data_IF_191591225330
#
_entry.id   IF_191591225330
#
_cell.length_a   1.000
_cell.length_b   1.000
_cell.length_c   1.000
_cell.angle_alpha   90.00
_cell.angle_beta   90.00
_cell.angle_gamma   90.00
#
_symmetry.space_group_name_H-M   'P 1'
#
loop_
_entity.id
_entity.type
_entity.pdbx_description
1 polymer ?
#
# COMPACT_ATOMS: atom_id res chain seq x y z
N UNK A 1 -13.98 -24.86 -11.59
CA UNK A 1 -13.94 -24.51 -12.96
C UNK A 1 -14.97 -25.36 -13.45
N UNK A 2 -15.69 -25.15 -14.92
CA UNK A 2 -16.68 -26.44 -14.76
C UNK A 2 -16.50 -27.03 -16.00
N UNK A 3 -14.71 -27.00 -16.02
CA UNK A 3 -14.19 -28.62 -17.00
C UNK A 3 -13.45 -29.56 -16.48
N UNK A 4 -13.62 -30.63 -17.32
CA UNK A 4 -12.91 -31.70 -16.51
C UNK A 4 -11.58 -31.47 -16.74
N UNK A 5 -10.63 -30.67 -18.22
CA UNK A 5 -9.49 -30.00 -18.10
C UNK A 5 -9.39 -29.08 -18.13
N UNK A 6 -7.65 -28.66 -17.62
CA UNK A 6 -7.26 -27.48 -17.10
C UNK A 6 -6.39 -26.96 -18.53
N UNK A 7 -6.26 -25.66 -19.14
CA UNK A 7 -5.33 -25.12 -19.94
C UNK A 7 -4.16 -24.17 -19.25
N UNK A 8 -3.35 -24.89 -19.06
CA UNK A 8 -1.82 -24.21 -18.62
C UNK A 8 -1.21 -23.40 -19.26
N UNK A 9 -1.25 -22.23 -19.54
CA UNK A 9 -0.29 -21.70 -19.93
C UNK A 9 1.10 -21.79 -19.95
N UNK A 10 2.31 -21.89 -21.24
CA UNK A 10 3.38 -22.27 -21.07
C UNK A 10 3.89 -20.74 -22.03
N UNK A 11 5.43 -20.45 -21.96
CA UNK A 11 6.06 -19.94 -22.60
C UNK A 11 5.89 -18.22 -21.76
N UNK A 12 5.64 -17.49 -22.28
CA UNK A 12 6.26 -16.20 -21.71
C UNK A 12 5.21 -15.85 -20.42
N UNK A 13 3.61 -16.33 -20.37
CA UNK A 13 2.81 -15.96 -19.45
C UNK A 13 3.47 -16.90 -18.17
N UNK A 14 3.69 -18.03 -18.56
CA UNK A 14 4.17 -18.87 -17.65
C UNK A 14 5.43 -18.09 -16.52
N UNK A 15 6.34 -17.66 -17.49
CA UNK A 15 7.56 -16.89 -16.58
C UNK A 15 7.05 -15.55 -15.87
N UNK A 16 6.08 -15.38 -16.57
CA UNK A 16 5.81 -13.50 -15.88
C UNK A 16 5.08 -13.65 -14.38
N UNK A 17 3.90 -14.58 -14.68
CA UNK A 17 3.37 -14.90 -13.14
C UNK A 17 4.35 -15.14 -11.67
N UNK A 18 5.28 -15.92 -11.72
CA UNK A 18 6.08 -16.03 -10.61
C UNK A 18 6.96 -15.10 -10.56
N UNK A 19 7.37 -14.16 -11.70
CA UNK A 19 8.30 -12.99 -11.13
C UNK A 19 7.41 -12.02 -11.14
N UNK A 20 5.98 -11.87 -11.66
CA UNK A 20 5.22 -10.08 -10.72
C UNK A 20 5.16 -10.52 -9.80
N UNK A 21 4.98 -12.03 -9.18
CA UNK A 21 4.73 -11.66 -7.81
C UNK A 21 5.54 -12.01 -6.69
N UNK A 22 6.72 -12.87 -6.80
CA UNK A 22 8.06 -13.02 -5.87
C UNK A 22 8.67 -11.68 -6.02
N UNK A 23 8.52 -10.26 -7.08
CA UNK A 23 9.28 -9.52 -7.58
C UNK A 23 8.58 -8.39 -6.43
N UNK A 24 7.29 -8.86 -6.08
CA UNK A 24 6.23 -7.42 -5.92
C UNK A 24 6.08 -6.29 -7.29
N UNK A 25 6.38 -6.82 -8.57
CA UNK A 25 6.06 -5.93 -9.36
C UNK A 25 4.97 -5.65 -10.26
N UNK A 26 3.57 -6.65 -10.00
CA UNK A 26 2.38 -6.95 -10.43
C UNK A 26 2.26 -6.74 -11.51
N UNK A 27 1.08 -6.03 -12.02
CA UNK A 27 0.42 -6.11 -13.54
C UNK A 27 -0.26 -8.02 -13.80
N UNK A 28 -0.05 -8.36 -15.04
CA UNK A 28 -0.91 -9.03 -15.49
C UNK A 28 -0.01 -9.38 -17.00
N UNK A 29 -0.26 -10.84 -17.26
CA UNK A 29 0.19 -11.39 -18.98
C UNK A 29 -1.00 -10.86 -19.88
N UNK A 30 -2.10 -11.21 -19.07
CA UNK A 30 -3.53 -10.92 -19.33
C UNK A 30 -4.20 -9.80 -18.93
N UNK A 31 -5.14 -8.96 -19.51
CA UNK A 31 -5.35 -7.51 -19.50
C UNK A 31 -6.15 -7.17 -17.68
N UNK A 32 -6.89 -8.61 -17.36
CA UNK A 32 -7.24 -8.43 -15.99
C UNK A 32 -6.70 -9.11 -15.39
N UNK A 33 -4.96 -9.09 -15.20
CA UNK A 33 -4.36 -9.91 -13.90
C UNK A 33 -4.69 -11.11 -13.65
N UNK A 34 -4.32 -11.52 -12.11
CA UNK A 34 -4.85 -13.02 -11.83
C UNK A 34 -6.29 -12.79 -11.60
N UNK A 35 -7.68 -11.91 -12.07
CA UNK A 35 -8.82 -12.42 -12.22
C UNK A 35 -8.51 -13.29 -13.61
N UNK A 36 -7.18 -13.40 -14.66
CA UNK A 36 -7.82 -14.25 -15.86
C UNK A 36 -7.87 -15.58 -14.86
N UNK A 37 -8.62 -16.79 -15.54
CA UNK A 37 -8.69 -18.56 -15.24
C UNK A 37 -7.14 -18.95 -15.51
N UNK A 38 -6.06 -17.99 -16.42
CA UNK A 38 -5.21 -18.77 -17.11
C UNK A 38 -4.23 -18.28 -16.05
N UNK A 39 -4.12 -17.42 -15.57
CA UNK A 39 -2.99 -16.82 -14.44
C UNK A 39 -3.67 -17.31 -12.98
N UNK A 40 -4.52 -17.56 -12.62
CA UNK A 40 -4.64 -18.10 -11.27
C UNK A 40 -6.30 -18.98 -11.34
N UNK A 41 -5.98 -20.23 -12.00
CA UNK A 41 -7.58 -20.89 -12.11
C UNK A 41 -8.27 -21.88 -10.94
N UNK A 42 -7.32 -21.48 -9.83
CA UNK A 42 -8.03 -21.97 -8.29
C UNK A 42 -7.33 -21.39 -7.17
N UNK A 43 -8.33 -21.85 -6.37
CA UNK A 43 -8.25 -21.33 -4.70
C UNK A 43 -6.85 -21.79 -4.19
N UNK A 44 -6.13 -23.03 -4.69
CA UNK A 44 -4.88 -23.11 -4.62
C UNK A 44 -3.70 -22.10 -5.20
N UNK A 45 -3.94 -22.08 -6.52
CA UNK A 45 -2.93 -20.87 -7.14
C UNK A 45 -2.98 -19.55 -6.50
N UNK A 46 -4.63 -19.15 -5.93
CA UNK A 46 -4.50 -17.62 -5.30
C UNK A 46 -3.86 -17.40 -4.11
N UNK A 47 -3.82 -18.84 -3.34
CA UNK A 47 -2.96 -18.92 -1.96
C UNK A 47 -1.61 -18.88 -2.18
N UNK A 48 -1.04 -19.83 -3.24
CA UNK A 48 0.16 -19.59 -3.74
C UNK A 48 0.79 -18.29 -4.02
N UNK A 49 0.34 -17.81 -5.11
CA UNK A 49 0.24 -16.20 -5.48
C UNK A 49 0.18 -15.10 -3.89
N UNK A 50 -0.90 -15.33 -3.49
CA UNK A 50 -0.69 -14.05 -2.31
C UNK A 50 0.72 -14.59 -1.41
N UNK A 51 0.82 -15.98 -1.36
CA UNK A 51 2.13 -15.88 -0.26
C UNK A 51 3.00 -15.64 -1.06
N UNK A 52 3.09 -15.94 -2.21
CA UNK A 52 4.64 -15.26 -3.29
C UNK A 52 5.03 -14.04 -3.29
N UNK A 53 3.83 -13.28 -3.11
CA UNK A 53 3.74 -11.62 -2.65
C UNK A 53 4.70 -11.44 -1.76
N UNK A 54 4.15 -11.76 -0.31
CA UNK A 54 4.43 -11.74 0.83
C UNK A 54 5.87 -11.98 1.46
N UNK A 55 6.40 -13.32 0.88
CA UNK A 55 7.44 -13.76 1.34
C UNK A 55 8.62 -13.01 1.59
N UNK A 56 9.32 -12.44 0.29
CA UNK A 56 9.99 -11.68 0.06
C UNK A 56 9.77 -10.37 0.93
N UNK A 57 9.38 -10.06 0.99
CA UNK A 57 9.07 -8.76 2.04
C UNK A 57 9.33 -9.14 3.73
N UNK A 58 8.37 -10.05 3.79
CA UNK A 58 8.73 -10.78 4.84
C UNK A 58 9.89 -10.94 5.35
N UNK A 59 10.81 -12.02 4.71
CA UNK A 59 12.10 -12.27 4.31
C UNK A 59 13.45 -11.44 4.83
N UNK A 60 12.88 -9.86 3.88
CA UNK A 60 13.81 -8.91 4.28
C UNK A 60 13.97 -8.81 5.91
N UNK A 61 12.77 -8.80 6.40
CA UNK A 61 12.86 -8.07 7.84
C UNK A 61 13.81 -9.05 8.84
N UNK A 62 13.28 -10.08 8.54
CA UNK A 62 14.69 -11.33 9.38
C UNK A 62 16.12 -10.86 9.10
N UNK A 63 16.31 -11.40 7.75
CA UNK A 63 17.52 -10.99 7.05
C UNK A 63 18.17 -9.77 7.59
N UNK A 64 17.63 -8.44 8.38
CA UNK A 64 18.10 -7.66 9.24
C UNK A 64 18.25 -8.12 10.12
N UNK A 65 17.80 -9.15 10.96
CA UNK A 65 17.53 -9.54 12.56
C UNK A 65 18.91 -10.31 12.27
N UNK A 66 18.89 -11.06 11.45
CA UNK A 66 20.42 -12.29 11.66
C UNK A 66 21.53 -11.26 10.95
N UNK A 67 21.63 -10.44 10.12
CA UNK A 67 22.47 -9.44 9.88
C UNK A 67 23.01 -8.74 11.12
N UNK A 68 22.15 -8.16 11.81
CA UNK A 68 22.43 -7.42 12.82
C UNK A 68 22.71 -8.00 14.15
N UNK A 69 22.44 -9.45 14.16
CA UNK A 69 22.48 -10.22 15.42
C UNK A 69 21.44 -9.81 16.34
N UNK A 70 20.43 -9.21 15.96
CA UNK A 70 19.13 -8.67 17.00
C UNK A 70 17.92 -9.12 16.18
N UNK A 71 17.82 -9.97 16.60
CA UNK A 71 16.73 -10.88 16.30
C UNK A 71 15.27 -10.35 16.31
N UNK A 72 15.44 -10.17 18.25
CA UNK A 72 14.03 -9.61 19.01
C UNK A 72 14.06 -8.26 18.44
N UNK A 73 15.07 -7.14 17.79
CA UNK A 73 14.29 -6.07 16.97
C UNK A 73 13.60 -6.67 15.72
N UNK A 74 13.99 -7.41 14.97
CA UNK A 74 13.32 -8.32 13.33
C UNK A 74 11.70 -8.51 14.08
N UNK A 75 11.93 -9.58 15.32
CA UNK A 75 10.54 -9.93 15.43
C UNK A 75 9.01 -8.47 16.06
N UNK A 76 10.29 -7.49 16.57
CA UNK A 76 9.16 -6.01 16.66
C UNK A 76 8.73 -5.46 15.51
N UNK A 77 9.74 -5.16 14.75
CA UNK A 77 9.18 -5.25 12.95
C UNK A 77 7.97 -5.76 12.49
N UNK A 78 8.47 -7.04 12.30
CA UNK A 78 7.16 -8.49 12.00
C UNK A 78 6.53 -8.07 12.29
N UNK A 79 6.07 -8.07 14.16
CA UNK A 79 4.82 -8.23 14.55
C UNK A 79 4.43 -6.76 14.38
N UNK A 80 4.82 -5.74 14.39
CA UNK A 80 4.07 -4.31 13.67
C UNK A 80 3.41 -4.15 12.62
N UNK A 81 4.20 -4.94 11.21
CA UNK A 81 3.87 -5.24 10.20
C UNK A 81 2.40 -5.81 9.93
N UNK A 82 2.84 -7.28 10.53
CA UNK A 82 1.66 -8.15 10.16
C UNK A 82 0.28 -7.93 11.13
N UNK A 83 0.76 -6.90 12.41
CA UNK A 83 -0.67 -6.61 13.25
C UNK A 83 -1.37 -5.90 12.32
N UNK A 84 -0.79 -4.77 11.16
CA UNK A 84 -1.79 -3.77 10.67
C UNK A 84 -2.33 -4.54 9.29
N UNK A 85 -1.18 -5.66 9.12
CA UNK A 85 -1.45 -6.74 7.55
C UNK A 85 -2.83 -7.16 8.33
N UNK A 86 -3.01 -7.86 9.46
CA UNK A 86 -4.41 -8.75 9.84
C UNK A 86 -5.36 -7.61 10.07
N UNK A 87 -5.19 -6.60 10.91
CA UNK A 87 -6.18 -5.38 11.03
C UNK A 87 -6.92 -5.47 9.53
N UNK A 88 -5.82 -4.93 8.45
CA UNK A 88 -6.25 -4.66 7.47
C UNK A 88 -7.36 -5.60 6.35
N UNK A 89 -6.69 -6.96 6.34
CA UNK A 89 -7.67 -7.87 6.25
C UNK A 89 -8.92 -8.07 6.66
N UNK A 90 -8.69 -8.41 8.16
CA UNK A 90 -10.06 -8.36 8.23
C UNK A 90 -10.91 -7.31 8.01
N UNK A 91 -10.83 -5.77 8.26
CA UNK A 91 -11.97 -4.88 8.07
C UNK A 91 -12.26 -5.36 6.51
N UNK A 92 -11.27 -5.30 5.62
CA UNK A 92 -11.84 -5.89 4.24
C UNK A 92 -12.68 -7.09 4.25
N UNK A 93 -12.61 -8.03 4.88
CA UNK A 93 -12.86 -9.21 4.30
C UNK A 93 -14.34 -9.08 4.96
N UNK A 94 -14.51 -8.40 6.41
CA UNK A 94 -15.69 -8.25 6.43
C UNK A 94 -16.71 -7.56 6.09
N UNK A 95 -16.37 -6.13 5.21
CA UNK A 95 -17.22 -5.81 4.31
C UNK A 95 -17.74 -6.23 3.07
N UNK A 96 -16.84 -6.93 2.41
CA UNK A 96 -16.49 -7.41 1.26
C UNK A 96 -18.02 -9.50 1.16
N UNK A 97 -17.72 -9.65 2.64
CA UNK A 97 -18.43 -10.63 2.88
C UNK A 97 -19.94 -10.00 3.23
N UNK A 98 -20.15 -9.37 3.51
CA UNK A 98 -21.20 -8.44 4.02
C UNK A 98 -22.27 -8.31 3.29
N UNK A 99 -21.64 -7.83 2.08
CA UNK A 99 -22.36 -7.59 0.54
C UNK A 99 -23.08 -6.19 0.47
N UNK A 100 -23.47 -5.22 -0.38
CA UNK A 100 -23.93 -4.46 -0.53
C UNK A 100 -25.01 -3.97 -0.30
N UNK A 101 -25.72 -2.89 0.95
CA UNK A 101 -27.23 -2.93 1.51
C UNK A 101 -28.00 -2.19 -0.01
N UNK A 102 -27.35 -1.26 -0.40
CA UNK A 102 -28.18 -0.70 -1.58
C UNK A 102 -28.53 -2.29 -2.69
N UNK A 103 -27.85 -3.09 -3.45
CA UNK A 103 -27.96 -4.13 -3.99
C UNK A 103 -28.86 -4.39 -3.43
N UNK A 104 -28.70 -5.37 -2.22
CA UNK A 104 -30.34 -5.74 -1.40
C UNK A 104 -31.43 -5.28 -1.35
N UNK A 105 -31.34 -3.68 -1.30
CA UNK A 105 -32.90 -2.91 -1.43
C UNK A 105 -33.18 -3.20 -2.95
N UNK A 106 -32.62 -3.27 -3.82
CA UNK A 106 -33.15 -3.87 -5.04
C UNK A 106 -33.65 -5.07 -5.39
N UNK A 107 -34.04 -6.07 -4.28
CA UNK A 107 -34.18 -7.74 -4.24
C UNK A 107 -33.06 -8.39 -4.94
N UNK A 108 -32.04 -7.92 -4.91
CA UNK A 108 -30.76 -8.90 -5.19
C UNK A 108 -30.10 -9.44 -4.21
N UNK A 109 -29.89 -10.93 -4.30
CA UNK A 109 -29.37 -11.76 -3.01
C UNK A 109 -27.79 -11.46 -2.87
N UNK A 110 -27.66 -11.30 -1.62
CA UNK A 110 -25.77 -10.75 -1.09
C UNK A 110 -25.85 -11.95 -0.16
N UNK A 111 -25.74 -13.23 -0.13
CA UNK A 111 -25.70 -14.25 0.18
C UNK A 111 -24.30 -14.60 0.22
N UNK A 112 -23.85 -14.69 -1.30
CA UNK A 112 -22.16 -14.86 -1.45
C UNK A 112 -21.51 -13.59 -0.85
N UNK A 113 -21.92 -12.60 -0.58
CA UNK A 113 -21.08 -11.44 0.00
C UNK A 113 -21.18 -10.19 -1.54
N UNK A 114 -20.21 -9.32 -1.56
CA UNK A 114 -20.44 -8.18 -2.40
C UNK A 114 -19.49 -8.77 -3.76
N UNK A 115 -20.05 -9.62 -4.41
CA UNK A 115 -19.50 -9.93 -5.66
C UNK A 115 -19.66 -8.96 -6.88
N UNK A 116 -19.34 -8.39 -7.28
CA UNK A 116 -19.11 -7.03 -8.50
C UNK A 116 -17.77 -6.77 -8.37
N UNK A 117 -17.89 -6.96 -9.27
CA UNK A 117 -15.96 -6.78 -9.87
C UNK A 117 -15.26 -8.25 -9.75
N UNK A 118 -15.65 -9.43 -9.25
CA UNK A 118 -15.25 -10.03 -8.59
C UNK A 118 -15.22 -11.94 -9.43
N UNK A 119 -14.57 -12.64 -9.39
CA UNK A 119 -14.87 -13.30 -10.04
C UNK A 119 -15.43 -14.80 -9.09
N UNK A 120 -16.16 -15.28 -9.52
CA UNK A 120 -17.75 -16.26 -9.15
C UNK A 120 -16.63 -17.83 -8.34
N UNK A 121 -15.51 -17.62 -8.95
CA UNK A 121 -15.14 -19.24 -8.80
C UNK A 121 -13.64 -18.28 -7.39
N UNK A 122 -13.32 -17.49 -6.92
CA UNK A 122 -12.80 -16.88 -6.11
C UNK A 122 -13.51 -16.34 -4.70
N UNK A 123 -14.61 -15.46 -5.44
CA UNK A 123 -15.64 -15.21 -3.88
C UNK A 123 -14.69 -13.93 -3.62
N UNK A 124 -16.01 -13.06 -2.63
CA UNK A 124 -15.16 -11.70 -1.90
C UNK A 124 -14.20 -11.48 -0.67
N UNK A 125 -14.06 -12.99 -0.16
CA UNK A 125 -13.19 -13.48 0.99
C UNK A 125 -11.88 -13.57 0.18
N UNK A 126 -11.49 -14.10 -0.51
CA UNK A 126 -10.38 -14.08 -1.57
C UNK A 126 -9.94 -12.88 -2.13
N UNK A 127 -10.88 -12.30 -2.65
CA UNK A 127 -10.33 -10.80 -3.53
C UNK A 127 -10.21 -10.08 -2.23
N UNK A 128 -10.83 -9.65 -0.95
CA UNK A 128 -10.04 -8.86 -0.17
C UNK A 128 -8.93 -9.21 0.39
N UNK A 129 -8.11 -10.55 0.66
CA UNK A 129 -6.92 -11.01 1.15
C UNK A 129 -6.13 -10.61 -0.04
N UNK A 130 -6.61 -10.71 -1.32
CA UNK A 130 -5.65 -10.45 -2.72
C UNK A 130 -5.49 -8.79 -2.34
N UNK A 131 -6.21 -8.16 -2.11
CA UNK A 131 -6.47 -6.81 -2.46
C UNK A 131 -5.75 -6.47 -1.24
N UNK A 132 -5.83 -6.29 -0.09
CA UNK A 132 -4.89 -6.46 1.25
C UNK A 132 -3.43 -6.50 1.51
N UNK A 133 -3.12 -7.99 0.22
CA UNK A 133 -1.88 -8.21 0.14
C UNK A 133 -1.05 -7.57 -1.18
N UNK A 134 -1.58 -7.34 -1.55
CA UNK A 134 -1.22 -6.37 -3.13
C UNK A 134 -0.99 -4.73 -2.78
N UNK A 135 -2.21 -4.15 -1.96
CA UNK A 135 -2.01 -2.74 -1.23
C UNK A 135 -0.83 -2.65 -0.54
N UNK A 136 -0.27 -3.78 0.52
CA UNK A 136 0.60 -3.47 1.74
C UNK A 136 2.17 -4.02 1.18
N UNK A 137 2.11 -4.54 -0.15
CA UNK A 137 3.28 -4.82 -0.57
C UNK A 137 3.58 -4.35 -2.18
N UNK A 138 3.20 -2.96 -2.14
CA UNK A 138 3.03 -2.24 -3.54
C UNK A 138 3.79 -3.35 -4.40
N UNK A 139 2.85 -4.59 -4.89
CA UNK A 139 2.60 -5.40 -5.86
C UNK A 139 1.44 -4.93 -7.58
N UNK A 140 0.65 -4.87 -7.11
CA UNK A 140 -0.34 -3.97 -8.12
C UNK A 140 -1.36 -4.93 -8.99
N UNK A 141 -0.69 -6.03 -8.83
CA UNK A 141 -1.47 -7.17 -8.98
C UNK A 141 -2.75 -7.42 -8.40
N UNK A 142 -3.87 -7.81 -9.31
CA UNK A 142 -5.55 -7.54 -9.06
C UNK A 142 -5.97 -8.85 -8.96
N UNK A 143 -6.80 -9.53 -8.56
CA UNK A 143 -7.36 -10.91 -8.80
C UNK A 143 -9.23 -10.48 -9.04
N UNK A 144 -9.57 -9.44 -8.68
CA UNK A 144 -10.64 -8.42 -8.64
C UNK A 144 -10.50 -6.94 -8.78
N UNK A 145 -11.79 -6.81 -9.63
CA UNK A 145 -11.61 -5.27 -9.48
C UNK A 145 -11.78 -4.07 -8.04
N UNK A 146 -10.66 -3.56 -8.00
CA UNK A 146 -10.53 -2.48 -6.47
C UNK A 146 -11.77 -1.63 -6.74
N UNK A 147 -12.08 -1.06 -7.97
CA UNK A 147 -13.06 -0.17 -8.03
C UNK A 147 -14.74 -0.11 -7.24
N UNK A 148 -14.52 -1.61 -7.73
CA UNK A 148 -16.05 -2.26 -7.17
C UNK A 148 -16.02 -2.78 -5.30
N UNK A 149 -14.68 -2.80 -4.99
CA UNK A 149 -14.94 -2.76 -3.34
C UNK A 149 -15.68 -1.81 -2.56
N UNK A 150 -16.22 -2.54 -1.32
CA UNK A 150 -16.96 -1.71 -0.39
C UNK A 150 -15.96 -0.60 -0.12
N UNK A 151 -17.08 1.06 0.65
CA UNK A 151 -16.35 1.60 0.07
C UNK A 151 -14.87 1.62 1.66
N UNK A 152 -15.10 1.38 2.66
CA UNK A 152 -14.27 0.98 3.70
C UNK A 152 -13.23 0.02 3.15
N UNK A 153 -13.61 -0.73 2.11
CA UNK A 153 -12.59 -2.18 1.77
C UNK A 153 -11.67 -1.18 1.08
N UNK A 154 -11.96 -0.09 0.09
CA UNK A 154 -11.17 0.49 -0.80
C UNK A 154 -10.26 1.51 -0.04
N UNK A 155 -11.07 1.77 1.48
CA UNK A 155 -10.66 2.97 2.10
C UNK A 155 -8.72 2.17 2.98
N UNK A 156 -9.39 0.66 2.94
CA UNK A 156 -8.04 0.11 3.21
C UNK A 156 -7.39 -0.29 2.96
N UNK A 157 -7.65 -0.35 0.89
CA UNK A 157 -6.09 -0.46 0.35
C UNK A 157 -5.49 0.74 0.18
N UNK A 158 -6.46 1.48 0.33
CA UNK A 158 -5.82 3.22 -0.13
C UNK A 158 -4.76 3.96 1.11
N UNK A 159 -5.39 3.52 2.57
CA UNK A 159 -4.64 3.29 3.57
C UNK A 159 -3.33 2.66 3.55
N UNK A 160 -3.28 1.77 3.17
CA UNK A 160 -2.08 0.60 3.16
C UNK A 160 -1.17 1.51 1.83
N UNK A 161 -1.60 1.64 1.06
CA UNK A 161 -0.76 2.28 -0.10
C UNK A 161 0.09 3.80 0.44
N UNK A 162 -0.52 4.40 1.14
CA UNK A 162 -0.49 5.73 1.81
C UNK A 162 0.33 5.36 2.91
N UNK A 163 -0.07 4.70 3.83
CA UNK A 163 1.15 4.33 4.61
C UNK A 163 2.92 3.76 4.00
N UNK A 164 2.60 2.93 2.98
CA UNK A 164 3.95 2.38 2.55
C UNK A 164 4.78 1.64 3.48
N UNK A 165 4.37 1.26 4.08
CA UNK A 165 5.44 0.81 5.17
C UNK A 165 5.31 -0.62 5.96
N UNK A 166 4.13 -1.16 5.77
CA UNK A 166 3.49 -2.26 5.83
C UNK A 166 4.16 -3.68 4.88
N UNK A 167 5.05 -4.08 5.14
CA UNK A 167 5.80 -4.68 4.43
C UNK A 167 6.78 -3.77 3.35
N UNK A 168 5.78 -3.60 2.27
CA UNK A 168 6.07 -2.37 1.58
C UNK A 168 6.44 -3.57 -0.12
N UNK A 169 6.83 -2.95 -1.27
CA UNK A 169 7.37 -3.67 -2.59
C UNK A 169 8.80 -4.31 -1.91
N UNK A 170 9.49 -5.45 -2.24
CA UNK A 170 10.84 -5.97 -2.07
C UNK A 170 11.52 -5.30 -1.65
N UNK A 171 12.17 -4.39 -0.78
CA UNK A 171 13.12 -3.21 -0.04
C UNK A 171 12.80 -2.39 -0.21
N UNK A 172 11.63 -1.58 -0.88
CA UNK A 172 11.46 -0.26 -0.58
C UNK A 172 10.60 -0.08 0.85
N UNK A 173 9.81 -1.20 0.79
CA UNK A 173 8.83 -0.60 1.93
C UNK A 173 9.51 -0.78 3.16
N UNK A 174 10.76 -1.71 3.53
CA UNK A 174 11.69 -1.87 4.40
C UNK A 174 12.15 -0.55 4.49
N UNK A 175 12.82 0.22 3.35
CA UNK A 175 13.38 1.14 3.68
C UNK A 175 12.70 2.50 4.26
N UNK A 176 11.35 2.59 3.76
CA UNK A 176 10.81 3.93 4.66
C UNK A 176 9.87 3.07 6.00
N UNK A 177 9.88 1.72 6.19
CA UNK A 177 9.82 1.56 7.47
C UNK A 177 11.32 2.16 8.34
N UNK A 178 12.19 2.35 7.86
CA UNK A 178 13.29 2.50 8.50
C UNK A 178 13.44 4.21 8.67
N UNK A 179 12.78 4.90 7.58
CA UNK A 179 12.72 6.61 7.88
C UNK A 179 11.74 6.81 8.80
N UNK A 180 10.45 6.04 9.33
CA UNK A 180 9.58 6.18 10.19
C UNK A 180 10.27 6.09 11.96
N UNK A 181 10.83 4.78 11.65
CA UNK A 181 11.98 4.39 12.56
C UNK A 181 12.89 5.17 13.40
N UNK A 182 13.97 6.16 12.45
CA UNK A 182 14.34 6.97 12.46
C UNK A 182 13.45 8.00 13.45
N UNK A 183 12.75 9.05 12.54
CA UNK A 183 11.89 9.69 13.16
C UNK A 183 11.25 9.17 14.44
N UNK A 184 11.06 8.25 14.80
CA UNK A 184 10.19 7.71 16.21
C UNK A 184 11.66 7.65 17.38
N UNK A 185 12.70 7.24 16.68
CA UNK A 185 13.81 6.96 17.83
C UNK A 185 13.86 8.72 17.90
N UNK A 186 13.77 9.04 17.39
CA UNK A 186 14.64 10.98 17.38
C UNK A 186 13.38 11.53 18.30
N UNK A 187 12.44 11.59 17.94
CA UNK A 187 11.03 12.14 18.46
C UNK A 187 10.87 11.42 20.45
N UNK A 188 10.70 10.14 20.42
CA UNK A 188 10.99 9.52 21.52
C UNK A 188 12.38 9.97 22.83
N UNK A 189 13.35 10.38 21.88
CA UNK A 189 14.78 10.77 22.03
C UNK A 189 14.51 12.13 22.78
N UNK A 190 13.92 12.95 22.63
CA UNK A 190 13.54 14.49 23.24
C UNK A 190 12.90 14.44 23.77
N UNK A 191 11.44 13.60 23.65
CA UNK A 191 10.62 13.59 24.86
C UNK A 191 11.07 12.89 26.15
N UNK A 192 12.43 12.04 25.70
CA UNK A 192 12.63 11.43 27.29
C UNK A 192 13.38 12.20 27.83
N UNK A 193 14.59 13.54 27.24
CA UNK A 193 15.39 13.90 27.59
C UNK A 193 16.35 13.48 27.25
N UNK A 194 16.33 12.39 25.85
CA UNK A 194 18.11 11.48 26.15
C UNK A 194 18.12 11.95 24.87
N UNK A 195 19.55 11.64 24.22
CA UNK A 195 20.35 11.77 23.01
C UNK A 195 19.70 10.36 21.89
N UNK A 196 19.24 11.11 21.14
CA UNK A 196 18.55 10.06 20.18
C UNK A 196 19.75 9.10 19.39
N UNK A 197 19.86 7.85 19.48
CA UNK A 197 20.40 6.98 19.00
C UNK A 197 19.81 5.90 18.46
N UNK A 198 20.72 5.39 17.42
CA UNK A 198 19.96 3.67 16.77
C UNK A 198 21.48 3.37 16.35
N UNK A 199 21.16 1.79 16.30
CA UNK A 199 22.06 0.92 16.22
C UNK A 199 23.53 1.43 16.29
N UNK A 200 23.86 1.90 17.75
CA UNK A 200 24.60 2.45 18.36
C UNK A 200 25.48 3.69 17.49
N UNK A 201 24.35 4.72 16.37
CA UNK A 201 24.89 5.68 16.17
C UNK A 201 23.61 6.91 16.42
N UNK A 202 24.66 7.95 17.05
CA UNK A 202 23.56 9.09 17.01
C UNK A 202 22.93 9.93 15.48
N UNK A 203 21.33 9.85 15.91
CA UNK A 203 20.48 10.44 15.03
C UNK A 203 20.22 11.77 15.47
N UNK A 204 21.00 12.83 14.47
CA UNK A 204 20.98 14.43 14.77
C UNK A 204 20.16 14.82 13.35
N UNK A 205 20.07 16.24 13.87
CA UNK A 205 18.90 17.20 12.46
C UNK A 205 19.60 17.13 11.07
N UNK A 206 20.56 16.45 10.21
CA UNK A 206 20.81 15.91 9.51
C UNK A 206 19.80 14.82 8.55
N UNK A 207 20.06 13.47 9.41
CA UNK A 207 19.27 12.25 9.10
C UNK A 207 17.86 12.65 9.68
N UNK A 208 17.69 13.23 10.60
CA UNK A 208 15.86 13.59 10.83
C UNK A 208 15.23 14.59 9.46
N UNK A 209 16.00 15.52 8.84
CA UNK A 209 15.39 16.34 7.96
C UNK A 209 15.51 15.13 6.60
N UNK A 210 16.60 14.66 6.05
CA UNK A 210 16.52 14.00 5.05
C UNK A 210 14.75 12.64 5.09
N UNK A 211 14.68 12.25 6.74
CA UNK A 211 14.08 10.84 6.90
C UNK A 211 12.48 12.10 7.07
N UNK A 212 12.75 13.15 7.57
CA UNK A 212 11.06 13.71 6.92
C UNK A 212 10.60 14.33 5.70
N UNK A 213 11.59 14.60 4.93
CA UNK A 213 11.55 14.89 3.73
C UNK A 213 11.21 13.80 2.94
N UNK A 214 11.61 12.32 3.20
CA UNK A 214 11.21 11.12 2.68
C UNK A 214 9.79 11.43 2.83
N UNK A 215 9.55 10.94 4.29
CA UNK A 215 8.41 11.01 5.07
C UNK A 215 7.05 11.60 4.51
N UNK A 216 7.37 12.87 3.94
CA UNK A 216 6.25 13.99 3.51
C UNK A 216 6.03 14.63 2.24
N UNK A 217 7.23 13.71 1.37
CA UNK A 217 7.37 13.71 -0.08
C UNK A 217 5.86 12.80 -1.05
N UNK A 218 5.27 11.67 -0.14
CA UNK A 218 4.07 10.69 -0.43
C UNK A 218 2.91 11.36 -0.35
N UNK A 219 2.32 11.82 0.78
CA UNK A 219 1.76 12.76 1.28
C UNK A 219 1.35 14.01 0.22
N UNK A 220 2.71 14.80 -0.47
CA UNK A 220 2.70 15.70 -1.21
C UNK A 220 2.34 15.36 -2.20
N UNK A 221 3.19 14.35 -3.18
CA UNK A 221 2.65 14.03 -4.08
C UNK A 221 1.17 13.46 -4.51
N UNK A 222 0.79 12.69 -3.74
CA UNK A 222 -0.99 12.44 -3.82
C UNK A 222 -1.94 13.30 -3.40
N UNK A 223 -1.96 14.05 -2.88
CA UNK A 223 -2.29 15.25 -2.58
C UNK A 223 -2.18 16.42 -3.49
N UNK A 224 -1.48 17.04 -3.95
CA UNK A 224 -1.19 17.61 -4.77
C UNK A 224 -1.74 17.13 -6.19
N UNK A 225 -1.19 15.77 -6.60
CA UNK A 225 -2.12 14.97 -8.09
C UNK A 225 -3.15 14.97 -7.64
N UNK A 226 -3.97 14.80 -6.52
CA UNK A 226 -5.46 14.65 -6.70
C UNK A 226 -5.57 15.79 -6.80
N UNK A 227 -5.51 16.97 -5.86
CA UNK A 227 -6.30 18.32 -6.02
C UNK A 227 -5.87 18.88 -7.20
N UNK A 228 -4.87 19.01 -8.33
CA UNK A 228 -4.75 19.20 -9.39
C UNK A 228 -5.76 18.20 -10.59
N UNK A 229 -5.97 16.87 -10.30
CA UNK A 229 -6.77 16.48 -11.16
C UNK A 229 -8.43 17.01 -10.88
N UNK A 230 -8.74 17.03 -9.57
CA UNK A 230 -10.03 17.70 -9.43
C UNK A 230 -10.11 19.41 -9.86
N UNK A 231 -9.22 20.06 -10.06
CA UNK A 231 -9.48 20.91 -10.34
C UNK A 231 -9.64 21.00 -12.28
N UNK A 232 -8.83 19.88 -12.81
CA UNK A 232 -9.14 19.73 -14.06
C UNK A 232 -10.74 19.64 -14.10
N UNK A 233 -11.24 18.39 -13.66
CA UNK A 233 -12.75 17.85 -13.44
C UNK A 233 -13.43 18.86 -13.62
N UNK A 234 -13.14 19.87 -12.38
CA UNK A 234 -14.44 20.81 -11.93
C UNK A 234 -14.48 22.18 -12.78
N UNK A 235 -13.26 22.82 -13.32
CA UNK A 235 -13.28 23.99 -13.55
C UNK A 235 -12.33 24.10 -15.23
N UNK A 236 -12.31 22.92 -15.67
CA UNK A 236 -11.70 22.63 -17.21
C UNK A 236 -12.84 21.38 -18.24
N UNK A 237 -14.01 20.98 -18.26
CA UNK A 237 -14.63 20.00 -18.09
C UNK A 237 -14.41 19.83 -19.86
N UNK A 238 -14.56 20.55 -20.52
CA UNK A 238 -14.14 20.57 -21.95
C UNK A 238 -12.66 19.81 -22.38
N UNK A 239 -11.74 19.95 -21.98
CA UNK A 239 -10.28 19.18 -21.69
C UNK A 239 -10.84 17.64 -21.06
N UNK A 240 -11.27 17.70 -20.17
CA UNK A 240 -11.74 16.13 -19.69
C UNK A 240 -12.49 15.22 -20.62
N UNK A 241 -13.63 16.22 -21.32
CA UNK A 241 -14.61 15.28 -21.87
C UNK A 241 -13.43 15.24 -23.60
N UNK A 242 -12.52 15.92 -23.73
CA UNK A 242 -11.55 15.40 -24.92
C UNK A 242 -10.89 14.54 -25.00
N UNK A 243 -10.37 14.38 -23.41
CA UNK A 243 -9.84 12.72 -23.12
C UNK A 243 -10.15 11.64 -23.02
N UNK A 244 -11.84 11.59 -23.53
CA UNK A 244 -12.87 10.36 -23.32
C UNK A 244 -13.74 10.26 -22.22
N UNK A 245 -13.28 11.54 -20.89
CA UNK A 245 -13.82 11.44 -19.86
C UNK A 245 -13.28 10.70 -18.79
N UNK A 246 -13.06 11.15 -17.71
CA UNK A 246 -12.04 10.28 -16.80
C UNK A 246 -13.26 8.86 -15.48
N UNK A 247 -13.75 10.11 -15.40
CA UNK A 247 -14.36 9.61 -14.25
C UNK A 247 -15.75 8.40 -14.71
N UNK A 248 -15.99 7.37 -14.34
CA UNK A 248 -17.29 6.38 -14.53
C UNK A 248 -17.99 6.31 -13.24
N UNK A 249 -17.93 7.00 -12.01
CA UNK A 249 -18.79 6.88 -10.82
C UNK A 249 -18.43 8.50 -10.37
N UNK A 250 -18.98 9.51 -10.83
CA UNK A 250 -18.50 10.42 -10.33
C UNK A 250 -19.60 10.83 -9.08
N UNK A 251 -18.82 11.85 -8.47
CA UNK A 251 -19.06 12.11 -6.78
C UNK A 251 -17.97 11.32 -5.63
N UNK A 252 -18.60 10.66 -4.83
CA UNK A 252 -17.65 10.18 -3.34
C UNK A 252 -16.80 9.45 -4.00
N UNK A 253 -17.28 8.37 -4.67
CA UNK A 253 -16.38 7.77 -5.32
C UNK A 253 -15.57 7.93 -6.72
N UNK A 254 -16.49 8.81 -7.55
CA UNK A 254 -15.19 9.47 -8.37
C UNK A 254 -13.92 10.14 -8.21
N UNK A 255 -14.03 11.20 -6.75
CA UNK A 255 -12.91 11.31 -6.27
C UNK A 255 -12.49 10.19 -5.64
N UNK A 256 -12.61 9.05 -4.74
CA UNK A 256 -11.65 8.23 -4.78
C UNK A 256 -10.78 7.26 -5.81
N UNK A 257 -11.75 7.37 -6.73
CA UNK A 257 -11.11 6.99 -8.67
C UNK A 257 -9.56 7.74 -8.01
N UNK A 258 -9.89 9.33 -8.20
CA UNK A 258 -8.50 10.27 -8.88
C UNK A 258 -8.00 9.96 -7.24
N UNK A 259 -8.03 9.75 -6.19
CA UNK A 259 -7.23 9.42 -5.20
C UNK A 259 -6.32 8.23 -4.93
N UNK A 260 -7.03 7.29 -5.22
CA UNK A 260 -6.19 5.92 -5.62
C UNK A 260 -5.21 5.96 -6.61
N UNK A 261 -5.70 6.32 -7.63
CA UNK A 261 -4.43 6.74 -8.81
C UNK A 261 -3.42 7.01 -8.38
N UNK A 262 -3.08 8.48 -7.57
CA UNK A 262 -2.04 8.84 -7.31
C UNK A 262 -1.43 8.13 -6.02
N UNK A 263 -2.55 7.65 -5.13
CA UNK A 263 -2.27 6.73 -4.25
C UNK A 263 -1.06 5.59 -4.58
N UNK A 264 -1.60 5.12 -5.97
CA UNK A 264 -1.14 3.70 -6.21
C UNK A 264 0.59 3.99 -7.05
N UNK A 265 0.25 5.25 -7.90
CA UNK A 265 1.14 5.87 -8.43
C UNK A 265 2.55 6.46 -7.49
N UNK A 266 2.15 6.76 -6.59
CA UNK A 266 3.46 7.18 -5.15
C UNK A 266 3.88 6.38 -4.63
N UNK A 267 3.12 5.25 -4.31
CA UNK A 267 3.29 4.04 -3.95
C UNK A 267 4.16 2.96 -4.64
N UNK A 268 3.94 3.49 -5.87
CA UNK A 268 4.66 2.72 -7.17
C UNK A 268 3.85 0.78 -6.97
N UNK A 269 2.62 1.18 -6.53
CA UNK A 269 1.89 0.05 -6.60
C UNK A 269 1.71 -0.66 -7.59
N UNK A 270 0.62 0.16 -8.65
CA UNK A 270 0.27 0.02 -9.99
C UNK A 270 -1.06 -0.74 -10.06
N UNK A 271 -1.85 -0.68 -8.97
CA UNK A 271 -3.20 -0.97 -9.11
C UNK A 271 -4.00 -0.14 -9.29
N UNK A 272 -5.40 0.07 -10.09
CA UNK A 272 -6.25 1.40 -9.83
C UNK A 272 -7.54 1.05 -9.49
N UNK A 273 -8.11 1.82 -9.27
CA UNK A 273 -9.93 1.68 -9.61
C UNK A 273 -10.23 1.85 -10.76
N UNK A 274 -10.82 0.74 -11.33
CA UNK A 274 -10.47 0.94 -12.59
C UNK A 274 -12.46 1.66 -13.41
N UNK A 275 -12.64 1.80 -12.74
CA UNK A 275 -13.65 3.28 -13.09
C UNK A 275 -12.86 4.40 -13.45
N UNK A 276 -11.92 4.63 -12.86
CA UNK A 276 -10.75 6.11 -13.94
C UNK A 276 -10.51 5.38 -14.97
N UNK A 277 -10.60 6.33 -16.07
CA UNK A 277 -10.35 6.62 -17.53
C UNK A 277 -8.71 7.08 -17.69
N UNK A 278 -8.07 6.38 -17.05
CA UNK A 278 -6.39 6.46 -17.14
C UNK A 278 -5.29 6.59 -18.07
N UNK A 279 -5.87 5.94 -19.29
CA UNK A 279 -4.99 5.77 -20.14
C UNK A 279 -5.20 7.36 -20.75
N UNK A 280 -4.96 8.42 -20.52
CA UNK A 280 -5.14 9.63 -21.53
C UNK A 280 -3.57 10.48 -21.07
N UNK A 281 -3.43 11.55 -22.02
CA UNK A 281 -1.99 12.49 -22.02
C UNK A 281 -1.61 12.97 -20.64
N UNK A 282 -2.98 13.34 -19.66
CA UNK A 282 -3.17 14.14 -18.66
C UNK A 282 -2.48 12.72 -17.23
N UNK A 283 -3.20 11.44 -17.18
CA UNK A 283 -3.24 10.66 -16.30
C UNK A 283 -1.51 10.22 -16.63
N UNK A 284 -1.51 9.93 -18.29
CA UNK A 284 -0.12 9.20 -18.06
C UNK A 284 1.01 10.07 -17.98
N UNK A 285 1.09 11.27 -18.37
CA UNK A 285 2.49 12.03 -17.66
C UNK A 285 2.32 12.41 -16.20
N UNK A 286 1.20 13.07 -15.58
CA UNK A 286 1.18 12.95 -14.03
C UNK A 286 1.10 11.91 -12.89
N UNK A 287 1.31 10.60 -13.59
CA UNK A 287 1.18 9.61 -13.21
C UNK A 287 2.61 9.57 -12.98
N UNK A 288 3.63 8.98 -14.36
CA UNK A 288 4.67 9.52 -14.39
C UNK A 288 5.26 9.99 -13.58
N UNK A 289 4.92 11.06 -13.67
CA UNK A 289 6.19 12.25 -12.67
C UNK A 289 5.73 11.77 -11.18
N UNK A 290 4.85 10.99 -10.72
CA UNK A 290 4.24 10.91 -9.23
C UNK A 290 4.96 9.29 -9.36
N UNK A 291 5.17 8.77 -9.95
CA UNK A 291 5.79 7.09 -10.07
C UNK A 291 7.84 7.68 -9.82
N UNK A 292 7.91 8.59 -10.81
CA UNK A 292 9.53 8.89 -10.65
C UNK A 292 10.15 9.87 -9.10
N UNK A 293 9.09 10.84 -8.75
CA UNK A 293 9.47 11.15 -7.27
C UNK A 293 9.67 10.35 -6.46
N UNK A 294 8.14 10.17 -6.41
CA UNK A 294 8.29 8.78 -4.61
C UNK A 294 9.05 7.16 -5.29
N UNK A 295 9.47 6.79 -6.03
CA UNK A 295 11.01 5.93 -6.62
C UNK A 295 11.97 6.66 -6.02
N UNK A 296 12.61 7.40 -7.00
CA UNK A 296 13.87 7.47 -6.66
C UNK A 296 14.49 8.51 -4.70
N UNK A 297 13.15 9.37 -4.72
CA UNK A 297 13.56 10.57 -3.69
C UNK A 297 13.88 9.51 -2.46
N UNK A 298 12.79 8.57 -2.19
CA UNK A 298 12.93 7.52 -1.14
C UNK A 298 14.89 6.65 -0.61
N UNK A 299 14.51 6.31 -2.01
CA UNK A 299 15.93 5.55 -2.13
C UNK A 299 16.99 6.25 -1.72
N UNK A 300 17.32 7.36 -2.69
CA UNK A 300 18.01 8.40 -2.53
C UNK A 300 18.41 9.28 -1.60
N UNK A 301 17.11 9.48 -0.56
CA UNK A 301 17.08 9.46 0.72
C UNK A 301 17.33 8.96 2.25
N UNK A 302 17.34 7.74 1.71
CA UNK A 302 17.58 6.37 2.87
C UNK A 302 18.77 5.88 2.58
N UNK A 303 19.04 5.97 1.14
CA UNK A 303 20.60 5.62 0.97
C UNK A 303 22.09 7.11 1.87
N UNK A 304 21.41 8.38 1.39
CA UNK A 304 21.92 9.32 2.05
C UNK A 304 21.92 8.97 4.12
N UNK A 305 21.02 8.92 4.71
CA UNK A 305 20.69 8.55 5.65
C UNK A 305 21.76 7.65 6.12
N UNK A 306 21.93 6.28 5.51
CA UNK A 306 22.86 5.36 5.88
C UNK A 306 24.48 6.25 5.71
N UNK A 307 24.74 6.65 4.91
CA UNK A 307 26.12 7.01 4.33
C UNK A 307 26.48 8.41 5.72
N UNK A 308 25.38 9.20 5.78
CA UNK A 308 25.86 10.11 7.30
C UNK A 308 26.29 9.17 8.48
N UNK A 309 25.21 8.07 8.45
CA UNK A 309 25.41 7.55 10.13
C UNK A 309 26.30 6.54 9.87
N UNK A 310 26.87 5.82 8.87
CA UNK A 310 28.25 4.99 8.67
C UNK A 310 29.41 6.13 8.95
N UNK A 311 29.45 7.50 8.59
CA UNK A 311 30.78 8.20 9.25
C UNK A 311 30.57 8.38 10.61
N UNK A 312 29.54 8.40 11.58
CA UNK A 312 29.43 8.50 12.50
C UNK A 312 30.34 7.29 13.84
N UNK A 313 30.74 7.87 14.52
CA UNK A 313 31.64 7.30 15.70
C UNK A 313 30.47 6.18 16.36
N UNK A 314 30.87 5.03 16.76
CA UNK A 314 30.15 3.89 17.34
C UNK A 314 29.79 4.42 19.05
N UNK A 315 28.70 4.43 19.63
CA UNK A 315 28.01 4.85 20.68
C UNK A 315 27.63 3.60 21.39
N UNK A 316 28.44 3.34 22.59
CA UNK A 316 28.25 1.69 23.80
C UNK A 316 27.19 2.45 23.97
N UNK A 317 26.08 1.09 24.23
CA UNK A 317 24.66 1.31 24.56
C UNK A 317 24.93 1.38 26.37
N UNK A 318 24.32 2.66 26.97
CA UNK A 318 24.33 2.83 28.03
C UNK A 318 23.00 2.58 28.64
N UNK A 319 22.50 3.63 29.97
CA UNK A 319 21.73 3.29 30.88
C UNK A 319 20.46 4.11 30.35
N UNK A 320 21.12 5.38 29.34
CA UNK A 320 20.21 6.16 28.84
C UNK A 320 19.64 5.96 27.70
N UNK A 321 20.14 4.84 26.40
CA UNK A 321 19.91 4.13 25.66
C UNK A 321 19.16 3.73 25.21
N UNK A 322 17.80 4.63 24.73
CA UNK A 322 16.64 4.04 24.01
C UNK A 322 16.55 2.42 23.39
N UNK A 323 16.04 0.90 24.07
CA UNK A 323 15.97 -0.12 23.18
C UNK A 323 14.78 -0.36 22.80
N UNK A 324 15.39 -0.26 21.34
CA UNK A 324 14.58 -0.50 20.07
C UNK A 324 14.23 -2.07 19.58
N UNK A 325 14.49 -3.11 20.96
CA UNK A 325 14.23 -4.17 21.06
C UNK A 325 12.63 -4.90 21.97
N UNK A 326 12.22 -3.91 21.73
CA UNK A 326 11.21 -3.32 23.21
C UNK A 326 9.46 -3.97 22.61
N UNK A 327 8.66 -4.06 22.74
CA UNK A 327 7.11 -4.19 22.86
C UNK A 327 6.59 -2.61 22.99
N UNK A 328 7.36 -1.74 23.54
CA UNK A 328 6.89 -0.22 23.91
C UNK A 328 7.43 0.15 22.71
N UNK A 329 8.90 0.00 22.33
CA UNK A 329 9.43 0.56 21.39
C UNK A 329 8.55 0.28 19.82
N UNK A 330 8.01 -1.27 19.57
CA UNK A 330 7.27 -1.43 18.04
C UNK A 330 5.98 -0.66 18.44
N UNK A 331 4.70 -0.37 19.42
CA UNK A 331 3.68 0.00 19.76
C UNK A 331 3.75 1.43 19.25
N UNK A 332 5.48 2.23 19.92
CA UNK A 332 5.44 3.80 19.75
C UNK A 332 5.66 4.04 18.41
N UNK A 333 6.73 2.98 17.63
CA UNK A 333 6.60 3.21 15.94
C UNK A 333 5.34 3.25 15.27
N UNK A 334 4.68 1.83 15.75
CA UNK A 334 3.18 1.82 15.11
C UNK A 334 2.36 3.16 15.17
N UNK A 335 2.71 3.64 16.64
CA UNK A 335 1.82 5.08 16.77
C UNK A 335 2.20 6.30 15.84
N UNK A 336 3.52 5.91 15.62
CA UNK A 336 4.62 6.90 14.78
C UNK A 336 3.72 7.48 13.65
N UNK A 337 4.00 5.94 12.54
CA UNK A 337 3.23 5.77 11.78
C UNK A 337 2.11 6.19 10.66
N UNK A 338 1.16 5.57 11.84
CA UNK A 338 -0.40 5.92 12.29
C UNK A 338 -1.04 7.35 12.13
N UNK A 339 -0.08 8.06 13.23
CA UNK A 339 -0.25 9.45 13.42
C UNK A 339 0.08 10.17 12.57
N UNK A 340 0.93 10.00 12.01
CA UNK A 340 1.43 10.44 10.40
C UNK A 340 0.37 9.88 9.36
N UNK A 341 0.25 8.95 9.18
CA UNK A 341 -0.68 8.63 7.92
C UNK A 341 -1.84 9.23 8.17
N UNK A 342 -2.24 9.54 9.39
CA UNK A 342 -3.92 9.94 10.01
C UNK A 342 -4.19 11.69 9.94
N UNK A 343 -2.93 12.18 10.63
CA UNK A 343 -2.74 14.09 10.05
C UNK A 343 -2.60 13.91 8.17
N UNK A 344 -1.86 13.26 7.51
CA UNK A 344 -1.52 13.35 6.13
C UNK A 344 -2.89 13.26 5.09
N UNK A 345 -3.60 11.93 5.47
CA UNK A 345 -4.31 11.32 4.37
C UNK A 345 -5.96 11.58 5.63
N UNK A 346 -6.48 11.48 6.62
CA UNK A 346 -7.43 11.71 6.76
C UNK A 346 -8.59 12.54 6.17
N UNK A 347 -8.11 14.17 6.08
CA UNK A 347 -9.18 15.11 5.38
C UNK A 347 -9.45 14.52 4.00
N UNK A 348 -8.52 13.44 3.14
CA UNK A 348 -8.80 13.23 1.97
C UNK A 348 -9.61 11.49 1.81
N UNK A 349 -9.14 11.26 2.99
CA UNK A 349 -10.54 9.80 3.43
C UNK A 349 -11.82 10.12 3.54
N UNK A 350 -12.14 11.19 4.20
CA UNK A 350 -13.26 11.48 5.12
C UNK A 350 -13.77 12.31 3.48
N UNK A 351 -13.48 13.05 2.52
CA UNK A 351 -14.30 13.15 1.15
C UNK A 351 -14.57 12.19 -0.08
N UNK A 352 -13.84 10.96 0.42
CA UNK A 352 -13.87 10.07 -0.94
C UNK A 352 -14.96 8.78 -0.13
N UNK A 353 -13.98 7.68 0.58
CA UNK A 353 -14.72 6.64 0.95
C UNK A 353 -15.25 6.56 2.26
N UNK A 354 -15.35 7.39 3.11
CA UNK A 354 -15.85 7.50 4.32
C UNK A 354 -16.92 8.58 4.05
N UNK A 355 -17.47 9.43 3.05
CA UNK A 355 -18.60 10.11 2.62
C UNK A 355 -19.30 8.94 1.67
N UNK A 356 -18.62 8.34 0.92
CA UNK A 356 -19.50 7.06 0.62
C UNK A 356 -19.87 6.19 1.45
N UNK A 357 -19.50 5.88 2.08
CA UNK A 357 -19.90 4.93 2.79
C UNK A 357 -21.32 5.25 3.68
N UNK A 358 -20.94 6.56 4.20
CA UNK A 358 -22.22 7.22 4.61
C UNK A 358 -23.19 7.35 3.77
N UNK A 359 -23.40 7.31 2.64
CA UNK A 359 -24.20 7.76 1.34
C UNK A 359 -24.99 5.90 1.47
N UNK A 360 -24.72 5.07 1.05
CA UNK A 360 -24.77 3.65 1.47
C UNK A 360 -25.60 2.89 2.00
N UNK A 361 -25.40 3.84 3.46
CA UNK A 361 -25.46 3.36 4.80
C UNK A 361 -26.67 4.03 5.69
#
# INVERSE_FOLDING_TARGET
LEGQEQLVSQGPAAAIIPIKQLGTNGGGYYGVNSSHPLENPTYLTNMVECWSILILPMAMVFALGFYLKRKKLAYSIFGVMLFAYLVSVGINTYYETKGNPMISAMGIDQQAGAMEGKETRLGPAATALWSCTTTVTSNGSVNGMHDSTMPLSGMMEMLNMQINTWFGGVGVGFMNYYAFLIIAVFISGLMVGRTPEFLGKKVEAREMKIATIVALAHPFVILIGTAVACYYWVYNPAFVEAEGGWLNNPGFHGFSEMLYEYTSASANNGSGFEGLGDNTYFWNFTTGLALIISRYLPIVGQVAIAGLLAQKKYIPESAGTLKTDTATFAVMTFSVIFIVAALSFFPALTLGPIAEYFSIY
#
